data_IF_078646627039
#
_entry.id   IF_078646627039
#
_cell.length_a   1.000
_cell.length_b   1.000
_cell.length_c   1.000
_cell.angle_alpha   90.00
_cell.angle_beta   90.00
_cell.angle_gamma   90.00
#
_symmetry.space_group_name_H-M   'P 1'
#
loop_
_entity.id
_entity.type
_entity.pdbx_description
1 polymer ?
#
# COMPACT_ATOMS: atom_id res chain seq x y z
N UNK A 1 -3.76 -20.86 -1.10
CA UNK A 1 -3.17 -19.40 -1.13
C UNK A 1 -2.12 -19.44 -1.84
N UNK A 2 -1.22 -18.25 -2.20
CA UNK A 2 0.13 -18.59 -2.62
C UNK A 2 1.49 -18.39 -1.39
N UNK A 3 2.35 -19.23 -2.02
CA UNK A 3 3.27 -19.77 -1.09
C UNK A 3 4.15 -18.77 -0.26
N UNK A 4 3.85 -18.20 0.73
CA UNK A 4 4.82 -17.22 1.56
C UNK A 4 6.31 -17.59 1.71
N UNK A 5 7.17 -16.73 2.33
CA UNK A 5 8.49 -16.96 2.30
C UNK A 5 8.77 -17.81 3.02
N UNK A 6 9.44 -18.75 2.33
CA UNK A 6 9.96 -19.82 3.32
C UNK A 6 11.21 -19.52 4.59
N UNK A 7 10.98 -19.62 5.71
CA UNK A 7 12.10 -19.07 7.11
C UNK A 7 13.01 -19.66 7.29
N UNK A 8 12.78 -20.76 7.33
CA UNK A 8 14.13 -21.69 7.72
C UNK A 8 14.93 -21.68 6.50
N UNK A 9 14.81 -21.22 5.18
CA UNK A 9 16.15 -21.15 4.11
C UNK A 9 16.20 -19.87 3.99
N UNK A 10 15.64 -18.91 4.63
CA UNK A 10 15.43 -17.60 4.55
C UNK A 10 15.12 -17.23 2.74
N UNK A 11 14.27 -17.71 1.87
CA UNK A 11 14.02 -17.65 0.81
C UNK A 11 12.45 -17.31 0.07
N UNK A 12 11.98 -16.70 -0.18
CA UNK A 12 11.15 -16.06 -1.49
C UNK A 12 10.75 -17.57 -1.85
N UNK A 13 9.16 -18.34 -1.32
CA UNK A 13 8.58 -19.13 -2.28
C UNK A 13 8.75 -18.86 -3.55
N UNK A 14 9.82 -20.22 -4.93
CA UNK A 14 9.12 -19.39 -6.24
C UNK A 14 8.04 -20.52 -6.37
N UNK A 15 6.60 -19.95 -7.08
CA UNK A 15 5.92 -20.69 -7.86
C UNK A 15 5.93 -20.47 -9.41
N UNK A 16 5.67 -21.61 -9.88
CA UNK A 16 5.72 -21.74 -11.33
C UNK A 16 4.90 -20.42 -11.69
N UNK A 17 5.76 -20.16 -12.53
CA UNK A 17 4.99 -18.51 -13.51
C UNK A 17 3.15 -19.51 -14.38
N UNK A 18 2.14 -18.66 -13.79
CA UNK A 18 1.20 -19.34 -14.74
C UNK A 18 0.63 -18.02 -15.76
N UNK A 19 0.39 -18.34 -17.03
CA UNK A 19 -0.40 -16.72 -18.36
C UNK A 19 -1.61 -16.18 -17.00
N UNK A 20 -1.75 -14.82 -17.01
CA UNK A 20 -2.43 -14.36 -16.93
C UNK A 20 -3.49 -14.65 -17.56
N UNK A 21 -4.89 -14.65 -17.34
CA UNK A 21 -6.16 -14.52 -17.64
C UNK A 21 -6.34 -13.00 -18.29
N UNK A 22 -6.98 -13.19 -19.47
CA UNK A 22 -7.38 -12.40 -20.62
C UNK A 22 -7.94 -11.16 -19.51
N UNK A 23 -8.01 -9.98 -19.59
CA UNK A 23 -8.22 -8.92 -18.39
C UNK A 23 -7.76 -9.05 -17.24
N UNK A 24 -7.23 -9.72 -16.83
CA UNK A 24 -6.66 -10.16 -15.24
C UNK A 24 -6.45 -8.50 -14.63
N UNK A 25 -7.05 -8.42 -13.34
CA UNK A 25 -6.25 -7.23 -12.93
C UNK A 25 -5.66 -7.58 -11.44
N UNK A 26 -4.50 -7.18 -10.95
CA UNK A 26 -3.35 -7.58 -10.19
C UNK A 26 -3.49 -6.46 -9.16
N UNK A 27 -3.96 -6.18 -7.96
CA UNK A 27 -4.04 -5.67 -6.91
C UNK A 27 -2.78 -5.64 -5.90
N UNK A 28 -1.40 -5.05 -5.79
CA UNK A 28 -0.71 -4.63 -5.17
C UNK A 28 -1.07 -3.63 -4.35
N UNK A 29 -1.31 -4.47 -2.88
CA UNK A 29 -1.42 -3.38 -1.33
C UNK A 29 -0.24 -3.51 -0.74
N UNK A 30 0.64 -2.06 0.17
CA UNK A 30 1.11 -2.54 1.35
C UNK A 30 1.84 -1.06 1.15
N UNK A 31 1.83 -0.36 2.42
CA UNK A 31 2.30 0.45 2.66
C UNK A 31 3.47 1.33 1.83
N UNK A 32 3.73 2.56 1.58
CA UNK A 32 4.91 3.14 0.89
C UNK A 32 5.25 2.27 -0.37
N UNK A 33 4.30 2.02 -1.50
CA UNK A 33 4.70 1.69 -2.29
C UNK A 33 4.44 3.09 -3.19
N UNK A 34 4.17 4.05 -3.38
CA UNK A 34 4.15 5.17 -4.56
C UNK A 34 5.47 5.76 -3.77
N UNK A 35 5.80 5.88 -4.97
CA UNK A 35 7.69 6.65 -5.60
C UNK A 35 8.42 5.87 -5.48
N UNK A 36 7.98 4.75 -5.73
CA UNK A 36 9.46 3.53 -5.44
C UNK A 36 9.64 3.21 -6.80
N UNK A 37 9.43 3.75 -8.04
CA UNK A 37 9.80 3.58 -9.70
C UNK A 37 9.48 2.26 -9.81
N UNK A 38 7.65 1.80 -9.52
CA UNK A 38 7.27 1.04 -10.32
C UNK A 38 6.01 1.55 -10.92
N UNK A 39 6.19 0.80 -12.06
CA UNK A 39 5.40 0.77 -13.37
C UNK A 39 4.14 0.63 -13.28
N UNK A 40 3.18 1.28 -12.35
CA UNK A 40 1.76 1.13 -12.22
C UNK A 40 0.70 1.39 -12.65
N UNK A 41 0.33 0.77 -13.86
CA UNK A 41 -1.06 1.81 -14.82
C UNK A 41 -1.84 2.37 -13.51
N UNK A 42 -1.94 2.53 -12.41
CA UNK A 42 -3.11 2.71 -11.53
C UNK A 42 -2.70 3.11 -10.31
N UNK A 43 -2.75 3.95 -9.79
CA UNK A 43 -1.95 4.57 -8.49
C UNK A 43 -3.11 5.33 -7.35
N UNK A 44 -3.40 4.37 -5.99
CA UNK A 44 -4.20 4.61 -5.30
C UNK A 44 -3.87 4.64 -3.91
N UNK A 45 -3.73 6.05 -3.46
CA UNK A 45 -2.74 6.63 -1.92
C UNK A 45 -4.23 6.67 -1.12
N UNK A 46 -3.90 5.75 -0.08
CA UNK A 46 -4.63 5.79 0.87
C UNK A 46 -4.51 7.17 2.02
N UNK A 47 -4.44 7.84 2.25
CA UNK A 47 -4.35 9.00 3.55
C UNK A 47 -5.01 8.68 4.23
N UNK A 48 -4.22 8.75 5.52
CA UNK A 48 -4.85 8.51 6.80
C UNK A 48 -3.88 9.87 7.24
N UNK A 49 -4.27 10.59 8.09
CA UNK A 49 -3.73 11.91 9.42
C UNK A 49 -3.10 10.79 10.73
N UNK A 50 -2.45 11.12 10.80
CA UNK A 50 -2.01 10.70 12.29
C UNK A 50 -2.36 10.04 13.53
N UNK A 51 -3.30 11.18 13.94
CA UNK A 51 -4.54 10.43 14.84
C UNK A 51 -5.34 9.36 14.21
N UNK A 52 -5.74 9.25 12.84
CA UNK A 52 -6.61 8.13 12.39
C UNK A 52 -5.12 7.04 12.79
N UNK A 53 -3.96 7.45 12.43
CA UNK A 53 -3.31 5.77 12.35
C UNK A 53 -2.98 5.68 13.30
N UNK A 54 -3.33 6.74 14.64
CA UNK A 54 -2.66 5.97 16.22
C UNK A 54 -3.97 5.28 16.78
N UNK A 55 -5.47 5.51 16.00
CA UNK A 55 -6.51 4.72 16.78
C UNK A 55 -6.41 3.82 15.83
N UNK A 56 -6.30 3.35 15.02
CA UNK A 56 -6.59 2.17 13.83
C UNK A 56 -4.95 1.23 13.84
N UNK A 57 -4.00 1.39 14.30
CA UNK A 57 -2.72 0.72 14.19
C UNK A 57 -2.92 -0.06 15.78
N UNK A 58 -3.23 -1.11 16.07
CA UNK A 58 -2.08 -1.67 17.25
C UNK A 58 -1.16 -1.70 18.05
N UNK A 59 -1.37 -1.16 19.12
CA UNK A 59 -0.21 -0.85 20.25
C UNK A 59 0.93 -1.35 19.43
N UNK A 60 1.06 -2.62 19.43
CA UNK A 60 2.31 -3.34 19.60
C UNK A 60 2.95 -2.82 17.77
N UNK A 61 2.09 -2.12 16.94
CA UNK A 61 2.50 -1.79 15.82
C UNK A 61 2.65 -0.29 15.52
N UNK A 62 2.33 0.39 16.46
CA UNK A 62 2.38 1.43 16.53
C UNK A 62 3.57 2.92 15.84
N UNK A 63 5.13 2.02 16.77
CA UNK A 63 6.12 1.98 16.43
C UNK A 63 6.45 2.76 14.52
N UNK A 64 5.39 1.72 13.89
CA UNK A 64 5.81 1.76 12.36
C UNK A 64 4.81 3.61 12.00
N UNK A 65 4.10 3.98 12.69
CA UNK A 65 3.36 5.07 12.82
C UNK A 65 4.61 6.40 12.10
N UNK A 66 5.38 6.44 13.06
CA UNK A 66 6.49 7.72 12.66
C UNK A 66 6.75 7.84 11.19
N UNK A 67 7.72 6.01 10.74
CA UNK A 67 8.20 5.72 9.66
C UNK A 67 6.96 6.48 8.42
N UNK A 68 5.73 5.63 9.02
CA UNK A 68 4.87 6.15 7.88
C UNK A 68 4.57 7.27 7.39
N UNK A 69 4.46 8.41 7.98
CA UNK A 69 4.32 9.78 8.09
C UNK A 69 5.38 10.37 7.64
N UNK A 70 6.73 10.33 7.93
CA UNK A 70 7.53 10.62 7.19
C UNK A 70 8.22 9.95 5.93
N UNK A 71 7.62 9.04 5.54
CA UNK A 71 7.70 8.56 4.03
C UNK A 71 6.76 9.27 3.39
N UNK A 72 5.30 9.48 3.91
CA UNK A 72 4.16 10.11 3.12
C UNK A 72 4.50 11.64 2.81
N UNK A 73 5.45 12.24 3.94
CA UNK A 73 6.01 13.61 3.64
C UNK A 73 7.14 13.83 2.33
N UNK A 74 7.63 12.99 2.20
CA UNK A 74 8.81 12.62 1.19
C UNK A 74 8.15 12.06 -0.15
N UNK A 75 7.23 11.66 -0.64
CA UNK A 75 6.50 11.14 -1.46
C UNK A 75 5.86 12.69 -2.18
N UNK A 76 6.46 13.15 -3.69
CA UNK A 76 6.74 14.10 -4.07
C UNK A 76 5.38 13.61 -5.48
N UNK A 77 5.57 12.46 -5.86
CA UNK A 77 4.48 11.85 -6.86
C UNK A 77 3.34 11.81 -6.36
N UNK A 78 2.44 12.31 -7.17
CA UNK A 78 0.97 12.49 -7.40
C UNK A 78 0.52 11.25 -7.02
N UNK A 79 -0.44 10.21 -6.58
CA UNK A 79 -1.44 9.27 -6.97
C UNK A 79 -2.19 9.85 -8.12
N UNK A 80 -2.81 8.80 -9.28
CA UNK A 80 -4.17 8.66 -9.95
C UNK A 80 -5.44 9.23 -9.44
N UNK A 81 -5.58 8.62 -8.02
CA UNK A 81 -6.49 8.66 -6.87
C UNK A 81 -5.75 8.82 -5.30
N UNK A 82 -6.20 10.29 -4.87
CA UNK A 82 -6.32 9.84 -3.18
C UNK A 82 -7.63 9.94 -2.69
N UNK A 83 -6.81 9.09 -1.78
CA UNK A 83 -8.23 8.56 -0.72
C UNK A 83 -8.10 8.93 0.48
N UNK A 84 -8.79 10.30 1.01
CA UNK A 84 -8.96 10.27 2.55
C UNK A 84 -9.98 8.99 3.43
N UNK A 85 -8.78 8.46 4.40
CA UNK A 85 -9.53 7.79 4.54
C UNK A 85 -9.29 7.29 5.95
N UNK A 86 -9.14 8.88 6.90
CA UNK A 86 -9.38 8.55 8.50
C UNK A 86 -10.83 8.13 8.34
N UNK A 87 -11.98 8.41 7.63
CA UNK A 87 -13.29 7.35 8.48
C UNK A 87 -13.89 6.60 7.37
N UNK A 88 -13.35 5.30 7.24
CA UNK A 88 -13.35 4.30 6.19
C UNK A 88 -14.77 4.36 5.50
N UNK A 89 -16.25 4.45 6.42
CA UNK A 89 -17.10 4.45 5.84
C UNK A 89 -17.84 5.78 5.01
N UNK A 90 -16.68 6.71 5.03
CA UNK A 90 -16.94 8.07 4.45
C UNK A 90 -15.95 8.49 3.67
N UNK A 91 -15.02 7.76 3.04
CA UNK A 91 -14.02 8.33 2.54
C UNK A 91 -14.42 9.48 1.41
N UNK A 92 -13.34 10.42 1.11
CA UNK A 92 -13.38 11.67 0.23
C UNK A 92 -12.06 10.75 -0.85
N UNK A 93 -12.69 11.05 -2.39
CA UNK A 93 -11.73 10.89 -3.19
C UNK A 93 -11.20 12.08 -3.97
N UNK A 94 -10.56 12.31 -4.41
CA UNK A 94 -9.68 13.24 -5.37
C UNK A 94 -9.30 12.03 -6.67
N UNK A 95 -9.72 12.26 -7.88
CA UNK A 95 -8.49 12.35 -9.24
C UNK A 95 -7.40 13.44 -9.46
N UNK A 96 -6.24 12.71 -10.06
CA UNK A 96 -5.39 13.39 -10.39
C UNK A 96 -6.10 13.30 -11.50
N UNK A 97 -5.51 14.33 -12.50
CA UNK A 97 -5.64 14.89 -13.51
C UNK A 97 -5.22 13.82 -14.67
#
# INVERSE_FOLDING_TARGET
>A
MPRLWDEDEDRSARCARVPAADGQVLLVAGPMLLGRDLEFDVTVQLHLGEGALMRRTPADQRWTVPALLRRAADVTVEPDLLVRYDHPPRPAVRAGR
#
